data_IF_017733792099
#
_entry.id   IF_017733792099
#
_cell.length_a   1.000
_cell.length_b   1.000
_cell.length_c   1.000
_cell.angle_alpha   90.00
_cell.angle_beta   90.00
_cell.angle_gamma   90.00
#
_symmetry.space_group_name_H-M   'P 1'
#
loop_
_entity.id
_entity.type
_entity.pdbx_description
1 polymer ?
#
# COMPACT_ATOMS: atom_id res chain seq x y z
N UNK A 1 -21.31 12.63 -34.74
CA UNK A 1 -19.64 12.17 -34.55
C UNK A 1 -19.58 12.99 -32.73
N UNK A 2 -19.52 12.03 -32.12
CA UNK A 2 -19.23 12.17 -30.82
C UNK A 2 -17.39 12.36 -30.30
N UNK A 3 -16.99 13.17 -30.49
CA UNK A 3 -15.85 13.48 -29.96
C UNK A 3 -14.92 12.08 -29.07
N UNK A 4 -13.66 11.51 -29.43
CA UNK A 4 -12.87 10.97 -28.48
C UNK A 4 -12.56 11.89 -27.15
N UNK A 5 -13.13 11.91 -26.37
CA UNK A 5 -12.45 12.09 -25.22
C UNK A 5 -10.92 12.00 -25.17
N UNK A 6 -9.62 12.18 -25.57
CA UNK A 6 -8.67 11.60 -25.05
C UNK A 6 -8.19 12.60 -23.93
N UNK A 7 -7.43 11.34 -22.81
CA UNK A 7 -7.03 12.07 -21.51
C UNK A 7 -6.22 13.13 -21.71
N UNK A 8 -6.96 14.06 -21.05
CA UNK A 8 -5.98 15.28 -20.91
C UNK A 8 -4.22 15.17 -21.20
N UNK A 9 -3.72 15.79 -21.59
CA UNK A 9 -2.11 15.55 -22.02
C UNK A 9 -1.23 15.47 -20.42
N UNK A 10 -1.72 16.10 -19.38
CA UNK A 10 -1.56 15.55 -18.49
C UNK A 10 -1.73 14.36 -17.55
N UNK A 11 -2.58 13.55 -18.08
CA UNK A 11 -2.79 12.03 -17.67
C UNK A 11 -1.89 11.11 -18.30
N UNK A 12 -1.94 11.66 -19.29
CA UNK A 12 -0.83 10.47 -20.08
C UNK A 12 0.38 10.79 -19.84
N UNK A 13 0.89 12.38 -19.03
CA UNK A 13 2.37 12.56 -18.70
C UNK A 13 2.62 11.67 -17.54
N UNK A 14 1.06 11.78 -16.46
CA UNK A 14 1.62 10.86 -15.59
C UNK A 14 1.73 9.61 -15.22
N UNK A 15 0.84 8.98 -16.50
CA UNK A 15 1.14 7.31 -16.32
C UNK A 15 2.03 6.46 -17.02
N UNK A 16 2.66 7.47 -18.14
CA UNK A 16 4.10 7.76 -18.23
C UNK A 16 5.12 7.60 -17.37
N UNK A 17 5.03 8.68 -16.31
CA UNK A 17 6.15 9.10 -15.08
C UNK A 17 6.32 7.53 -14.00
N UNK A 18 4.45 6.55 -13.61
CA UNK A 18 4.72 5.97 -13.35
C UNK A 18 5.31 5.10 -13.76
N UNK A 19 5.27 4.70 -14.94
CA UNK A 19 6.08 3.73 -15.90
C UNK A 19 7.30 3.86 -15.74
N UNK A 20 8.03 4.70 -15.87
CA UNK A 20 9.30 5.08 -16.10
C UNK A 20 9.69 4.73 -14.55
N UNK A 21 9.16 4.76 -13.41
CA UNK A 21 9.48 4.43 -12.17
C UNK A 21 9.06 2.68 -11.88
N UNK A 22 8.69 2.06 -12.77
CA UNK A 22 8.26 0.79 -12.51
C UNK A 22 9.08 0.05 -13.16
N UNK A 23 9.60 0.56 -14.05
CA UNK A 23 10.48 0.02 -15.11
C UNK A 23 11.65 -0.77 -14.74
N UNK A 24 12.63 -0.62 -13.77
CA UNK A 24 13.60 -1.07 -13.61
C UNK A 24 13.30 -2.50 -12.61
N UNK A 25 11.77 -2.25 -11.29
CA UNK A 25 11.48 -3.22 -11.37
C UNK A 25 10.87 -4.47 -12.39
N UNK A 26 10.31 -4.01 -13.13
CA UNK A 26 9.83 -5.07 -13.97
C UNK A 26 10.78 -5.47 -14.99
N UNK A 27 12.26 -5.33 -14.99
CA UNK A 27 13.22 -5.42 -16.01
C UNK A 27 13.74 -6.36 -15.05
N UNK A 28 13.65 -6.22 -13.87
CA UNK A 28 14.77 -6.89 -12.37
C UNK A 28 16.27 -6.33 -12.18
N UNK A 29 16.09 -4.58 -12.54
CA UNK A 29 17.51 -3.53 -12.59
C UNK A 29 17.76 -3.38 -11.62
N UNK A 30 17.60 -4.52 -10.48
CA UNK A 30 17.60 -3.78 -8.96
C UNK A 30 19.08 -2.82 -8.85
N UNK A 31 20.01 -3.10 -9.45
CA UNK A 31 20.99 -1.86 -9.44
C UNK A 31 21.04 -0.80 -9.98
N UNK A 32 20.08 -0.51 -11.00
CA UNK A 32 19.25 0.73 -11.11
C UNK A 32 18.55 1.60 -10.15
N UNK A 33 18.02 0.54 -9.16
CA UNK A 33 17.02 1.61 -8.15
C UNK A 33 18.03 1.83 -7.34
N UNK A 34 18.62 0.76 -6.81
CA UNK A 34 19.42 1.16 -5.76
C UNK A 34 20.97 0.59 -6.03
N UNK A 35 22.11 1.18 -5.90
CA UNK A 35 23.52 0.13 -6.33
C UNK A 35 23.63 -1.16 -5.26
N UNK A 36 23.32 -0.99 -3.93
CA UNK A 36 23.75 -1.28 -3.36
C UNK A 36 22.51 -2.90 -2.78
N UNK A 37 21.24 -2.35 -3.60
CA UNK A 37 20.05 -3.57 -3.54
C UNK A 37 20.59 -4.92 -3.67
N UNK A 38 21.19 -5.04 -4.81
CA UNK A 38 21.56 -6.75 -5.22
C UNK A 38 22.29 -6.96 -3.87
N UNK A 39 23.30 -6.68 -3.43
CA UNK A 39 24.17 -6.81 -2.39
C UNK A 39 23.32 -7.28 -1.07
N UNK A 40 22.08 -6.44 -0.60
CA UNK A 40 21.47 -6.26 -0.05
C UNK A 40 20.72 -7.80 0.19
N UNK A 41 19.68 -7.95 -1.33
CA UNK A 41 19.27 -9.13 -1.38
C UNK A 41 19.88 -10.46 -1.07
N UNK A 42 21.05 -10.34 -1.31
CA UNK A 42 22.31 -11.64 -1.41
C UNK A 42 22.47 -12.00 0.31
N UNK A 43 22.60 -11.01 0.65
CA UNK A 43 22.70 -11.04 2.01
C UNK A 43 21.52 -11.21 2.95
N UNK A 44 20.29 -11.42 2.57
CA UNK A 44 18.88 -11.98 3.07
C UNK A 44 18.58 -13.54 2.40
N UNK A 45 19.28 -13.66 1.46
CA UNK A 45 19.42 -15.01 0.94
C UNK A 45 20.26 -15.83 1.46
N UNK A 46 21.33 -14.89 1.97
CA UNK A 46 22.76 -16.42 2.58
C UNK A 46 21.99 -16.64 3.97
N UNK A 47 21.10 -15.97 4.56
CA UNK A 47 20.63 -15.67 6.05
C UNK A 47 19.27 -17.04 5.61
N UNK A 48 18.80 -17.55 4.48
CA UNK A 48 17.81 -18.21 4.52
C UNK A 48 16.92 -17.57 4.32
N UNK A 49 16.49 -16.51 4.16
CA UNK A 49 15.24 -15.68 3.80
C UNK A 49 14.41 -16.21 2.35
N UNK A 50 15.12 -17.00 1.62
CA UNK A 50 14.36 -17.70 0.13
C UNK A 50 14.18 -18.94 0.48
N UNK A 51 14.56 -19.55 1.36
CA UNK A 51 14.11 -21.06 1.84
C UNK A 51 12.82 -20.99 2.72
N UNK A 52 12.42 -19.78 3.29
CA UNK A 52 11.36 -19.49 3.72
C UNK A 52 9.81 -19.13 3.67
N UNK A 53 8.87 -20.56 3.45
CA UNK A 53 7.58 -20.27 3.03
C UNK A 53 6.75 -18.81 3.71
N UNK A 54 6.47 -18.00 2.85
CA UNK A 54 5.54 -16.88 3.58
C UNK A 54 4.84 -16.75 2.35
N UNK A 55 3.08 -16.81 2.93
CA UNK A 55 1.73 -16.63 2.24
C UNK A 55 2.00 -17.34 0.76
N UNK A 56 2.30 -16.64 -0.44
CA UNK A 56 2.49 -16.97 -2.23
C UNK A 56 4.04 -17.33 -2.54
N UNK A 57 4.55 -16.93 -1.37
CA UNK A 57 6.13 -17.21 -2.37
C UNK A 57 6.87 -17.29 -1.24
N UNK A 58 8.37 -16.91 -1.60
CA UNK A 58 8.95 -16.68 -0.07
C UNK A 58 9.35 -15.44 0.64
N UNK A 59 9.77 -15.77 1.43
CA UNK A 59 9.50 -14.54 2.16
C UNK A 59 10.81 -13.30 1.71
N UNK A 60 11.83 -13.95 1.00
CA UNK A 60 12.54 -12.94 0.21
C UNK A 60 12.10 -12.03 -0.67
N UNK A 61 10.98 -13.17 -1.36
CA UNK A 61 10.14 -12.19 -1.97
C UNK A 61 9.08 -11.29 -1.59
N UNK A 62 8.84 -11.59 -0.31
CA UNK A 62 7.69 -10.68 0.41
C UNK A 62 8.86 -9.53 0.75
N UNK A 63 9.94 -9.66 1.30
CA UNK A 63 10.70 -8.18 1.38
C UNK A 63 11.48 -7.12 0.55
N UNK A 64 11.31 -7.62 -0.47
CA UNK A 64 11.87 -7.43 -1.85
C UNK A 64 10.22 -6.59 -2.32
N UNK A 65 9.46 -7.24 -2.23
CA UNK A 65 8.22 -6.44 -2.82
C UNK A 65 7.46 -5.22 -1.27
N UNK A 66 7.77 -5.51 -0.35
CA UNK A 66 7.68 -4.27 0.46
C UNK A 66 8.20 -3.20 0.20
N UNK A 67 10.12 -3.33 -0.26
CA UNK A 67 10.71 -2.16 -0.48
C UNK A 67 10.18 -2.05 -1.92
N UNK A 68 9.75 -2.40 -3.13
CA UNK A 68 9.39 -2.08 -4.18
C UNK A 68 8.51 -1.32 -4.10
N UNK A 69 7.15 -1.36 -2.75
CA UNK A 69 5.84 -0.80 -2.96
C UNK A 69 6.43 0.63 -2.28
N UNK A 70 7.24 0.41 -1.27
CA UNK A 70 7.60 1.66 -0.72
C UNK A 70 8.23 2.78 -1.33
N UNK A 71 9.33 2.17 -2.56
CA UNK A 71 10.51 2.97 -3.83
C UNK A 71 8.71 3.31 -4.54
N UNK A 72 8.45 2.80 -4.95
CA UNK A 72 6.83 3.17 -5.81
C UNK A 72 6.32 4.48 -5.20
N UNK A 73 5.71 3.99 -3.66
CA UNK A 73 5.09 5.42 -3.04
C UNK A 73 6.03 6.26 -2.00
N UNK A 74 7.49 6.43 -3.54
CA UNK A 74 8.64 7.71 -3.00
C UNK A 74 8.59 7.81 -1.37
N UNK A 75 8.44 7.09 -0.12
CA UNK A 75 9.07 6.34 0.48
C UNK A 75 10.88 7.08 0.54
N UNK A 76 11.19 7.87 2.12
CA UNK A 76 12.67 7.82 1.62
C UNK A 76 13.19 6.40 1.93
N UNK A 77 14.63 6.53 1.41
CA UNK A 77 15.69 5.03 1.12
C UNK A 77 15.75 5.09 2.51
N UNK A 78 15.75 5.23 4.13
CA UNK A 78 15.70 5.00 4.93
C UNK A 78 14.64 3.50 5.28
N UNK A 79 13.64 4.37 4.97
CA UNK A 79 12.05 3.67 5.21
C UNK A 79 12.19 2.48 4.23
N UNK A 80 12.36 2.66 2.84
CA UNK A 80 12.41 1.40 2.17
C UNK A 80 13.70 0.28 2.66
N UNK A 81 14.43 0.38 2.95
CA UNK A 81 15.38 -0.13 3.83
C UNK A 81 14.84 -0.97 4.79
N UNK A 82 14.01 -0.20 5.18
CA UNK A 82 13.21 -0.43 6.61
C UNK A 82 12.45 -1.92 5.75
N UNK A 83 11.98 -1.20 5.32
CA UNK A 83 10.87 -2.79 4.21
C UNK A 83 11.59 -3.89 4.22
N UNK A 84 12.69 -3.16 3.59
CA UNK A 84 13.78 -5.07 3.02
C UNK A 84 14.09 -5.42 4.54
N UNK A 85 14.25 -5.06 5.50
CA UNK A 85 14.47 -5.83 6.69
C UNK A 85 13.75 -5.72 8.14
N UNK A 86 12.33 -5.06 7.35
CA UNK A 86 11.23 -5.06 8.60
C UNK A 86 11.24 -6.21 9.73
N UNK A 87 11.76 -7.39 9.44
CA UNK A 87 11.75 -8.61 10.43
C UNK A 87 12.83 -9.13 10.54
N UNK A 88 14.10 -8.00 10.74
CA UNK A 88 15.24 -8.88 10.51
C UNK A 88 15.75 -9.02 12.58
N UNK A 89 14.95 -8.16 12.93
CA UNK A 89 14.77 -8.85 14.96
C UNK A 89 13.45 -9.72 15.33
N UNK A 90 12.93 -9.81 14.95
CA UNK A 90 11.15 -10.58 14.69
C UNK A 90 10.51 -8.80 15.12
N UNK A 91 9.65 -9.58 15.04
CA UNK A 91 8.36 -7.99 14.88
C UNK A 91 6.70 -8.59 15.72
N UNK A 92 6.20 -7.73 16.31
CA UNK A 92 4.93 -7.44 17.29
C UNK A 92 3.87 -8.47 16.52
N UNK A 93 3.80 -8.83 15.05
CA UNK A 93 2.76 -9.68 14.33
C UNK A 93 3.43 -10.99 14.22
N UNK A 94 4.52 -11.14 14.01
CA UNK A 94 5.70 -12.37 13.54
C UNK A 94 6.59 -12.48 14.44
N UNK A 95 6.87 -13.44 15.11
CA UNK A 95 8.24 -14.23 15.83
C UNK A 95 9.23 -15.10 14.74
N UNK A 96 9.49 -14.20 13.66
CA UNK A 96 10.05 -14.55 12.84
C UNK A 96 11.74 -13.33 13.14
N UNK A 97 12.84 -14.11 13.61
CA UNK A 97 14.04 -13.41 13.10
C UNK A 97 15.12 -13.90 12.44
N UNK A 98 15.36 -12.71 11.66
CA UNK A 98 16.50 -13.27 10.24
C UNK A 98 17.82 -13.51 10.78
N UNK A 99 18.23 -12.30 11.82
CA UNK A 99 19.40 -12.05 12.61
C UNK A 99 18.85 -12.13 14.38
N UNK A 100 20.02 -12.30 14.51
CA UNK A 100 20.09 -12.69 16.59
C UNK A 100 20.00 -11.46 16.73
N UNK A 101 18.79 -11.19 17.43
CA UNK A 101 18.49 -10.06 18.29
C UNK A 101 19.71 -9.55 19.25
N UNK A 102 20.50 -10.30 19.57
CA UNK A 102 21.21 -9.77 20.69
C UNK A 102 23.01 -9.28 19.76
N UNK A 103 23.02 -9.73 18.77
CA UNK A 103 24.34 -9.45 17.84
C UNK A 103 24.28 -9.11 16.67
N UNK A 104 23.13 -9.48 16.11
CA UNK A 104 22.80 -9.02 14.77
C UNK A 104 22.31 -7.36 14.42
N UNK A 105 22.82 -6.19 15.62
CA UNK A 105 22.49 -5.49 14.96
C UNK A 105 23.45 -4.29 14.58
N UNK A 106 24.47 -4.78 14.88
CA UNK A 106 25.43 -4.13 14.26
C UNK A 106 26.10 -4.47 12.85
N UNK A 107 25.72 -6.15 12.55
CA UNK A 107 25.73 -6.54 11.01
C UNK A 107 24.76 -5.88 10.38
N UNK A 108 23.34 -5.88 10.87
CA UNK A 108 22.32 -5.13 10.01
C UNK A 108 22.94 -3.58 9.71
N UNK A 109 23.55 -2.85 10.65
CA UNK A 109 23.77 -1.19 10.66
C UNK A 109 24.98 -1.47 9.60
N UNK A 110 25.77 -2.95 9.84
CA UNK A 110 26.78 -2.25 8.33
C UNK A 110 26.72 -2.33 7.51
N UNK A 111 25.31 -3.00 7.02
CA UNK A 111 24.32 -3.52 5.41
C UNK A 111 23.66 -1.87 5.23
N UNK A 112 22.58 -1.48 6.53
CA UNK A 112 22.12 -0.54 5.81
C UNK A 112 22.27 0.84 6.29
N UNK A 113 23.28 1.15 7.14
CA UNK A 113 23.30 2.52 7.94
C UNK A 113 22.83 2.51 9.23
N UNK A 114 22.93 3.73 9.81
CA UNK A 114 22.06 3.60 11.22
C UNK A 114 20.77 4.59 11.07
N UNK A 115 20.08 5.04 10.48
CA UNK A 115 19.09 5.43 10.38
C UNK A 115 18.05 4.16 9.67
N UNK A 116 18.46 3.44 8.94
CA UNK A 116 17.62 2.50 8.66
C UNK A 116 17.40 1.65 9.87
N UNK A 117 18.66 0.96 10.50
CA UNK A 117 18.83 0.19 11.39
C UNK A 117 17.84 0.46 12.17
N UNK A 118 17.83 2.19 12.74
CA UNK A 118 17.05 2.45 13.65
C UNK A 118 15.79 1.90 13.90
N UNK A 119 15.45 2.46 12.36
CA UNK A 119 14.15 2.31 11.95
C UNK A 119 13.35 0.83 12.06
N UNK A 120 14.51 -0.62 11.49
CA UNK A 120 14.23 -1.55 11.70
C UNK A 120 14.26 -2.02 13.31
N UNK A 121 14.64 -1.22 14.10
CA UNK A 121 15.03 -1.74 15.06
C UNK A 121 13.70 -1.56 16.21
N UNK A 122 13.36 -0.15 15.85
CA UNK A 122 11.79 0.46 16.53
C UNK A 122 10.84 -0.48 15.90
N UNK A 123 10.86 -0.97 14.66
CA UNK A 123 9.90 -1.46 14.51
C UNK A 123 9.40 -2.81 14.78
N UNK A 124 10.44 -3.30 15.34
CA UNK A 124 10.39 -4.67 15.47
C UNK A 124 10.10 -4.65 17.04
N UNK A 125 10.86 -3.72 17.71
CA UNK A 125 10.50 -3.81 19.24
C UNK A 125 9.03 -3.19 19.83
N UNK A 126 8.35 -2.39 19.02
CA UNK A 126 7.56 -1.67 19.35
C UNK A 126 6.05 -2.49 19.16
N UNK A 127 5.05 -2.55 19.70
CA UNK A 127 4.10 -3.48 19.83
C UNK A 127 2.78 -2.21 18.75
N UNK A 128 3.16 -2.83 17.51
CA UNK A 128 2.78 -1.96 16.58
C UNK A 128 1.06 -2.40 16.54
N UNK A 129 0.68 -3.77 16.65
CA UNK A 129 -0.69 -4.03 16.40
C UNK A 129 -1.32 -3.00 17.09
N UNK A 130 -1.76 -2.93 18.88
CA UNK A 130 -1.64 -2.84 19.71
C UNK A 130 -1.96 -1.01 19.70
N UNK A 131 -1.02 -0.57 19.17
CA UNK A 131 -0.41 0.82 18.54
C UNK A 131 -1.53 1.53 17.66
N UNK A 132 -1.72 0.68 16.35
CA UNK A 132 -1.76 0.95 15.23
C UNK A 132 -3.83 0.95 15.20
N UNK A 133 -4.10 -0.47 15.73
CA UNK A 133 -5.11 -0.80 15.73
C UNK A 133 -5.95 -0.54 16.68
N UNK A 134 -5.71 -0.69 17.87
CA UNK A 134 -6.25 -0.44 19.09
C UNK A 134 -6.25 1.19 19.58
N UNK A 135 -5.02 1.76 19.60
CA UNK A 135 -4.90 3.03 20.16
C UNK A 135 -5.19 4.42 19.17
N UNK A 136 -5.02 3.53 17.82
CA UNK A 136 -5.26 4.72 16.83
C UNK A 136 -6.37 4.71 16.19
N UNK A 137 -6.62 3.06 15.41
CA UNK A 137 -7.42 3.38 13.85
C UNK A 137 -9.01 3.14 14.24
N UNK A 138 -9.03 2.39 16.05
CA UNK A 138 -10.60 1.95 16.77
C UNK A 138 -10.68 2.70 17.34
N UNK A 139 -10.31 4.28 17.63
CA UNK A 139 -10.43 5.45 18.06
C UNK A 139 -11.44 6.04 17.17
N UNK A 140 -11.72 6.01 16.61
CA UNK A 140 -12.38 6.72 15.09
C UNK A 140 -13.47 6.27 14.56
N UNK A 141 -14.59 6.91 14.39
CA UNK A 141 -15.08 6.29 13.08
C UNK A 141 -15.10 6.85 11.76
N UNK A 142 -15.75 5.96 10.57
CA UNK A 142 -15.29 6.51 9.02
C UNK A 142 -16.27 7.61 8.91
N UNK A 143 -17.41 7.80 9.44
CA UNK A 143 -17.45 9.57 9.39
C UNK A 143 -16.39 10.47 9.86
N UNK A 144 -15.56 10.18 11.11
CA UNK A 144 -15.23 11.00 11.49
C UNK A 144 -13.81 11.16 10.85
N UNK A 145 -13.37 10.35 10.31
CA UNK A 145 -11.85 10.13 9.54
C UNK A 145 -12.33 10.76 8.28
N UNK A 146 -13.44 10.91 7.48
CA UNK A 146 -13.76 11.53 6.30
C UNK A 146 -13.88 12.90 6.48
N UNK A 147 -14.76 13.15 8.09
CA UNK A 147 -15.15 14.80 8.31
C UNK A 147 -13.65 15.24 8.68
N UNK A 148 -12.35 14.87 8.93
CA UNK A 148 -11.40 15.30 9.38
C UNK A 148 -10.93 15.15 8.66
N UNK A 149 -10.70 14.70 7.46
CA UNK A 149 -9.27 14.69 6.62
C UNK A 149 -9.69 15.95 5.48
N UNK A 150 -11.52 16.09 5.45
CA UNK A 150 -11.56 17.45 5.29
C UNK A 150 -11.39 18.92 5.38
N UNK A 151 -11.36 18.49 6.78
CA UNK A 151 -10.86 19.61 7.60
C UNK A 151 -9.33 19.49 7.86
N UNK A 152 -8.60 19.07 8.03
CA UNK A 152 -7.08 18.98 7.94
C UNK A 152 -6.60 19.34 6.52
N UNK A 153 -7.04 19.00 5.56
CA UNK A 153 -6.79 20.21 4.43
C UNK A 153 -6.95 21.58 4.39
N UNK A 154 -8.31 21.86 4.63
CA UNK A 154 -8.46 23.50 4.97
C UNK A 154 -7.44 24.42 5.65
N UNK A 155 -7.45 23.33 7.14
CA UNK A 155 -6.25 23.57 8.03
C UNK A 155 -5.01 24.09 7.30
N UNK A 156 -4.55 23.01 7.29
CA UNK A 156 -2.98 23.27 6.12
C UNK A 156 -2.95 24.15 5.26
N UNK A 157 -3.98 24.24 4.36
CA UNK A 157 -3.90 25.74 3.79
C UNK A 157 -4.07 26.83 4.06
N UNK A 158 -4.43 27.21 5.35
CA UNK A 158 -4.98 28.54 6.15
C UNK A 158 -3.46 28.02 6.86
N UNK A 159 -3.08 27.47 6.74
CA UNK A 159 -1.55 27.23 7.87
C UNK A 159 -0.32 28.06 6.59
N UNK A 160 -0.49 27.62 5.63
CA UNK A 160 0.48 27.68 5.19
C UNK A 160 0.20 29.07 3.86
N UNK A 161 -0.75 29.91 3.66
CA UNK A 161 -1.32 30.65 2.83
C UNK A 161 -0.76 31.86 3.65
N UNK A 162 -2.04 31.61 4.71
CA UNK A 162 -2.60 33.14 5.56
C UNK A 162 -1.43 32.88 7.31
N UNK A 163 -1.01 31.64 7.70
CA UNK A 163 -0.48 31.97 9.03
C UNK A 163 -1.12 31.34 10.07
N UNK A 164 -2.84 31.20 9.94
CA UNK A 164 -3.78 30.98 10.79
C UNK A 164 -3.59 29.14 10.95
N UNK A 165 -3.12 29.57 12.55
CA UNK A 165 -3.13 28.00 13.55
C UNK A 165 -4.39 28.06 14.12
N UNK A 166 -5.29 27.19 14.35
CA UNK A 166 -6.42 27.20 15.22
C UNK A 166 -6.46 25.69 15.81
N UNK A 167 -5.40 25.49 17.47
CA UNK A 167 -6.02 24.25 18.23
C UNK A 167 -7.05 23.48 18.18
N UNK A 168 -7.62 24.44 18.58
CA UNK A 168 -9.11 24.08 18.94
C UNK A 168 -10.00 23.31 17.52
N UNK A 169 -9.83 23.11 16.26
CA UNK A 169 -10.02 22.40 15.79
C UNK A 169 -10.31 20.94 16.16
N UNK A 170 -11.52 20.54 15.92
CA UNK A 170 -11.92 19.06 16.61
C UNK A 170 -11.05 17.86 16.16
N UNK A 171 -10.45 18.31 14.93
CA UNK A 171 -9.57 17.01 14.29
C UNK A 171 -7.89 16.98 14.85
N UNK A 172 -7.98 17.99 15.19
CA UNK A 172 -6.69 18.55 15.80
C UNK A 172 -6.54 17.72 17.41
N UNK A 173 -7.80 18.49 18.03
CA UNK A 173 -7.87 18.20 19.54
C UNK A 173 -8.28 16.53 19.58
N UNK A 174 -8.64 15.48 18.61
CA UNK A 174 -8.46 14.26 18.29
C UNK A 174 -7.49 13.36 18.28
N UNK A 175 -6.61 14.44 17.26
CA UNK A 175 -5.22 13.19 17.30
C UNK A 175 -4.37 13.89 18.18
N UNK A 176 -4.04 15.21 18.60
CA UNK A 176 -2.74 15.35 19.39
C UNK A 176 -3.09 14.68 20.61
N UNK A 177 -4.02 14.34 21.59
CA UNK A 177 -4.21 13.13 22.70
C UNK A 177 -3.83 12.20 22.77
N UNK A 178 -3.93 11.26 21.33
CA UNK A 178 -3.64 10.08 20.78
C UNK A 178 -1.99 9.99 20.54
N UNK A 179 -1.85 11.21 20.12
CA UNK A 179 -0.64 11.52 19.05
C UNK A 179 0.29 12.72 19.24
N UNK A 180 1.00 13.36 20.71
CA UNK A 180 1.37 14.13 20.99
C UNK A 180 2.35 14.75 19.70
N UNK A 181 3.07 15.90 19.75
CA UNK A 181 3.83 16.80 19.25
C UNK A 181 5.62 15.42 19.40
N UNK A 182 5.01 15.73 20.51
CA UNK A 182 6.39 15.01 21.13
C UNK A 182 6.56 13.47 21.03
N UNK A 183 5.62 12.74 20.14
CA UNK A 183 5.49 11.26 20.13
C UNK A 183 4.98 10.88 21.85
N UNK A 184 4.99 9.83 21.79
CA UNK A 184 4.60 8.41 22.61
C UNK A 184 5.54 7.86 23.16
N UNK A 185 5.67 7.22 24.56
CA UNK A 185 6.45 6.15 25.11
C UNK A 185 5.48 4.97 24.95
N UNK A 186 6.11 3.80 24.18
CA UNK A 186 5.50 2.35 24.34
C UNK A 186 6.57 1.40 25.30
N UNK A 187 5.75 0.33 25.51
CA UNK A 187 6.85 -1.06 25.89
C UNK A 187 7.70 -1.99 25.39
N UNK A 188 8.83 -1.70 25.35
CA UNK A 188 9.26 -2.72 24.06
C UNK A 188 8.47 -4.20 24.37
N UNK A 189 8.70 -4.96 23.36
CA UNK A 189 7.84 -6.52 23.40
C UNK A 189 8.20 -6.82 24.16
N UNK A 190 9.76 -6.94 24.27
CA UNK A 190 10.41 -8.49 24.78
C UNK A 190 11.11 -8.00 25.86
N UNK A 191 11.40 -6.89 26.66
CA UNK A 191 12.36 -6.21 27.93
C UNK A 191 11.37 -5.24 28.92
N UNK A 192 9.92 -5.14 28.07
CA UNK A 192 8.74 -4.56 28.78
C UNK A 192 10.00 -2.86 29.50
N UNK A 193 10.88 -2.55 29.04
CA UNK A 193 11.43 -1.15 28.95
C UNK A 193 10.55 -0.10 28.01
N UNK A 194 10.83 1.27 28.56
CA UNK A 194 10.23 1.90 27.65
C UNK A 194 10.73 2.53 26.41
N UNK A 195 10.12 2.55 25.63
CA UNK A 195 10.71 2.70 24.31
C UNK A 195 9.97 4.72 23.57
N UNK A 196 10.75 5.16 23.03
CA UNK A 196 10.17 6.82 22.96
C UNK A 196 10.16 6.40 21.59
N UNK A 197 8.53 6.65 20.68
CA UNK A 197 8.55 7.43 19.42
C UNK A 197 8.33 8.14 19.10
N UNK A 198 8.99 9.05 18.30
CA UNK A 198 8.26 10.49 17.80
C UNK A 198 6.88 10.21 17.03
N UNK A 199 6.25 11.50 16.98
CA UNK A 199 4.88 11.41 15.78
C UNK A 199 5.41 10.77 14.49
N UNK A 200 6.59 10.99 14.00
CA UNK A 200 6.57 10.70 12.76
C UNK A 200 7.27 8.96 12.50
N UNK A 201 8.28 8.46 13.58
CA UNK A 201 8.18 7.14 13.59
C UNK A 201 7.05 6.87 13.76
N UNK A 202 5.70 6.60 14.35
CA UNK A 202 4.53 6.52 14.29
C UNK A 202 3.60 6.20 12.52
N UNK A 203 4.05 7.55 12.19
CA UNK A 203 3.21 7.61 10.30
C UNK A 203 4.62 6.76 9.78
N UNK A 204 5.97 6.39 9.81
CA UNK A 204 6.42 5.26 9.21
C UNK A 204 5.90 4.19 9.66
N UNK A 205 5.52 3.79 10.69
CA UNK A 205 4.82 2.29 11.13
C UNK A 205 3.42 2.18 10.63
N UNK A 206 2.98 3.52 10.39
CA UNK A 206 1.20 3.23 9.44
C UNK A 206 1.83 2.54 7.74
N UNK A 207 2.58 3.60 7.62
CA UNK A 207 3.22 3.17 5.58
C UNK A 207 3.81 1.93 5.83
N UNK A 208 4.88 1.63 6.47
CA UNK A 208 4.90 0.41 6.66
C UNK A 208 4.13 -1.08 6.84
N UNK A 209 3.51 -0.50 7.41
CA UNK A 209 1.98 -1.52 7.68
C UNK A 209 1.37 -1.73 6.60
N UNK A 210 1.11 -0.68 5.97
CA UNK A 210 -0.11 -0.67 4.84
C UNK A 210 0.94 -1.56 3.89
N UNK A 211 2.14 -0.86 3.58
CA UNK A 211 3.13 -1.88 2.26
C UNK A 211 2.55 -3.19 2.50
N UNK A 212 3.22 -3.41 3.77
CA UNK A 212 3.06 -5.28 4.31
C UNK A 212 1.78 -5.94 4.19
N UNK A 213 0.55 -5.01 4.51
CA UNK A 213 0.01 -5.75 4.32
C UNK A 213 -0.72 -5.83 2.86
N UNK A 214 -0.77 -4.84 2.21
CA UNK A 214 -0.49 -4.49 0.37
C UNK A 214 -0.33 -6.17 -0.41
N UNK A 215 0.94 -6.19 0.45
CA UNK A 215 1.65 -7.23 -0.26
C UNK A 215 0.77 -9.02 -0.01
N UNK A 216 0.32 -8.77 1.27
CA UNK A 216 -0.22 -10.11 1.93
C UNK A 216 -2.05 -10.52 1.88
N UNK A 217 -2.20 -9.47 0.62
CA UNK A 217 -3.30 -9.65 0.80
C UNK A 217 -4.19 -11.08 -0.10
N UNK A 218 -4.79 -12.27 0.86
CA UNK A 218 -5.43 -13.12 0.58
C UNK A 218 -6.79 -13.72 1.21
N UNK A 219 -7.74 -14.11 0.08
CA UNK A 219 -9.21 -14.60 0.61
C UNK A 219 -9.14 -15.48 2.18
N UNK A 220 -7.90 -16.69 2.00
CA UNK A 220 -8.01 -17.97 3.16
C UNK A 220 -7.34 -16.61 4.98
N UNK A 221 -7.38 -15.57 4.32
CA UNK A 221 -6.73 -14.86 5.67
C UNK A 221 -8.05 -14.21 6.82
N UNK A 222 -8.85 -14.18 5.54
CA UNK A 222 -10.86 -13.91 5.59
C UNK A 222 -11.11 -15.40 6.75
N UNK A 223 -10.82 -16.23 6.13
CA UNK A 223 -11.27 -17.57 7.34
C UNK A 223 -10.23 -17.90 8.74
N UNK A 224 -8.73 -17.35 8.61
CA UNK A 224 -8.51 -17.65 9.53
C UNK A 224 -8.56 -16.27 10.35
N UNK A 225 -8.98 -15.18 10.29
CA UNK A 225 -9.18 -14.08 10.85
C UNK A 225 -10.59 -13.28 11.09
N UNK A 226 -11.49 -12.97 11.33
CA UNK A 226 -12.34 -12.25 11.76
C UNK A 226 -11.93 -10.79 11.13
N UNK A 227 -11.70 -10.43 9.70
CA UNK A 227 -11.28 -9.49 9.60
C UNK A 227 -12.65 -8.09 8.51
N UNK A 228 -13.58 -8.75 9.26
CA UNK A 228 -14.76 -7.83 8.47
C UNK A 228 -14.99 -6.05 9.02
N UNK A 229 -14.15 -5.92 9.90
CA UNK A 229 -13.61 -4.88 10.64
C UNK A 229 -12.32 -4.20 10.46
N UNK A 230 -11.49 -4.93 10.03
CA UNK A 230 -10.00 -4.52 10.16
C UNK A 230 -9.16 -5.28 11.29
N UNK A 231 -9.90 -5.78 12.05
CA UNK A 231 -9.39 -5.99 13.42
C UNK A 231 -8.47 -7.38 13.71
N UNK A 232 -8.70 -7.81 12.93
CA UNK A 232 -7.87 -8.67 12.92
C UNK A 232 -7.73 -10.15 13.83
N UNK A 233 -8.88 -10.28 14.10
CA UNK A 233 -9.48 -11.16 15.50
C UNK A 233 -9.43 -12.84 14.94
N UNK A 234 -8.61 -13.74 15.60
CA UNK A 234 -8.37 -14.99 14.95
C UNK A 234 -9.62 -15.57 15.28
N UNK A 235 -9.85 -15.93 14.20
CA UNK A 235 -11.60 -16.92 14.12
C UNK A 235 -11.62 -18.63 14.75
N UNK A 236 -9.99 -18.88 15.23
CA UNK A 236 -10.14 -19.88 15.36
C UNK A 236 -9.79 -21.53 14.82
N UNK A 237 -9.84 -20.74 13.10
CA UNK A 237 -9.57 -22.02 12.18
C UNK A 237 -8.14 -22.35 12.09
N UNK A 238 -7.57 -23.30 12.56
CA UNK A 238 -6.46 -23.38 11.90
C UNK A 238 -6.36 -24.02 10.95
N UNK A 239 -6.98 -24.99 10.06
CA UNK A 239 -6.98 -25.30 8.97
C UNK A 239 -6.46 -24.43 8.00
N UNK A 240 -7.52 -23.12 7.82
CA UNK A 240 -7.46 -22.11 6.68
C UNK A 240 -5.57 -21.75 6.97
N UNK A 241 -4.73 -21.94 7.61
CA UNK A 241 -3.35 -21.37 7.49
C UNK A 241 -2.44 -22.27 7.04
N UNK A 242 -3.18 -23.84 6.30
CA UNK A 242 -2.57 -24.62 5.50
C UNK A 242 -2.97 -24.48 4.10
N UNK A 243 -4.33 -24.44 3.97
CA UNK A 243 -4.89 -24.13 2.53
C UNK A 243 -4.63 -22.64 1.90
N UNK A 244 -4.20 -22.16 0.77
CA UNK A 244 -4.18 -21.12 0.22
C UNK A 244 -5.51 -20.78 -0.40
N UNK A 245 -6.62 -21.53 -0.14
CA UNK A 245 -7.90 -20.46 0.11
C UNK A 245 -8.25 -20.90 -1.47
N UNK A 246 -9.34 -19.53 -1.94
CA UNK A 246 -9.86 -20.19 -3.52
C UNK A 246 -9.26 -19.05 -4.54
N UNK A 247 -8.23 -18.47 -4.01
CA UNK A 247 -7.74 -17.19 -4.86
C UNK A 247 -8.27 -15.57 -4.42
N UNK A 248 -9.44 -15.75 -3.56
CA UNK A 248 -10.27 -14.67 -3.81
C UNK A 248 -9.31 -13.15 -3.31
N UNK A 249 -9.42 -12.36 -3.72
CA UNK A 249 -8.90 -11.34 -2.70
C UNK A 249 -9.01 -10.99 -1.47
N UNK A 250 -7.94 -10.44 -0.81
CA UNK A 250 -8.56 -10.57 0.82
C UNK A 250 -8.99 -9.12 1.24
N UNK A 251 -9.67 -9.66 2.46
CA UNK A 251 -10.58 -8.07 3.02
C UNK A 251 -9.65 -6.81 3.85
N UNK A 252 -8.74 -6.81 3.98
CA UNK A 252 -7.36 -6.44 4.27
C UNK A 252 -7.38 -4.89 3.96
N UNK A 253 -8.18 -4.56 2.51
CA UNK A 253 -8.22 -3.25 2.57
C UNK A 253 -9.56 -2.33 3.48
N UNK A 254 -9.66 -3.05 3.88
CA UNK A 254 -10.30 -1.96 4.59
C UNK A 254 -9.76 -1.14 6.19
N UNK A 255 -8.88 -1.67 6.62
CA UNK A 255 -8.01 -1.50 7.36
C UNK A 255 -6.78 -0.56 6.31
N UNK A 256 -6.38 -0.91 5.66
CA UNK A 256 -5.39 0.36 4.82
C UNK A 256 -6.28 0.88 4.21
N UNK A 257 -7.33 1.28 4.40
CA UNK A 257 -7.86 2.46 3.87
C UNK A 257 -7.88 3.16 5.34
N UNK A 258 -8.23 2.89 6.36
CA UNK A 258 -8.19 4.06 7.29
C UNK A 258 -7.06 4.12 7.93
N UNK A 259 -6.05 3.38 7.60
CA UNK A 259 -4.40 3.60 8.01
C UNK A 259 -3.98 4.60 6.68
N UNK A 260 -4.30 5.11 5.93
CA UNK A 260 -4.38 5.86 4.94
C UNK A 260 -4.62 7.31 5.16
N UNK A 261 -6.43 7.24 5.67
CA UNK A 261 -6.73 7.94 6.21
C UNK A 261 -6.01 8.91 7.68
N UNK A 262 -5.48 7.98 8.28
CA UNK A 262 -4.83 8.19 9.58
C UNK A 262 -3.75 8.90 9.73
N UNK A 263 -2.64 8.22 7.97
CA UNK A 263 -1.63 8.33 7.85
C UNK A 263 -1.50 9.79 7.25
N UNK A 264 -2.33 10.30 6.66
CA UNK A 264 -2.87 11.62 6.11
C UNK A 264 -3.05 12.71 7.20
N UNK A 265 -4.16 12.39 8.16
CA UNK A 265 -4.19 12.93 9.24
C UNK A 265 -2.84 13.46 9.98
N UNK A 266 -2.12 12.62 10.28
CA UNK A 266 -0.49 12.67 10.86
C UNK A 266 0.53 13.98 10.16
N UNK A 267 0.22 13.21 8.95
CA UNK A 267 1.15 13.94 7.95
C UNK A 267 1.13 15.34 7.80
N UNK A 268 -0.42 15.77 7.68
CA UNK A 268 -1.17 17.21 7.60
C UNK A 268 -0.99 17.67 9.13
N UNK A 269 -1.13 17.21 9.80
CA UNK A 269 -1.04 17.83 11.57
C UNK A 269 1.04 18.14 11.79
N UNK A 270 2.07 17.52 11.46
CA UNK A 270 3.10 17.41 11.41
C UNK A 270 4.06 19.15 10.16
N UNK A 271 3.28 18.85 9.28
CA UNK A 271 3.43 19.86 8.58
C UNK A 271 2.65 21.01 9.15
N UNK A 272 1.41 21.48 9.39
CA UNK A 272 0.64 22.60 10.57
C UNK A 272 2.10 22.72 11.41
N UNK A 273 2.47 21.96 12.32
CA UNK A 273 3.32 22.00 13.55
C UNK A 273 4.51 22.98 13.14
N UNK A 274 5.29 22.25 11.89
CA UNK A 274 6.54 23.03 11.37
C UNK A 274 6.27 24.11 10.59
N UNK A 275 5.14 24.65 10.27
CA UNK A 275 4.72 25.99 9.77
C UNK A 275 4.22 26.83 10.98
N UNK A 276 3.92 26.56 11.95
CA UNK A 276 3.79 27.08 13.08
C UNK A 276 5.28 27.54 13.97
N UNK A 277 6.02 26.34 13.84
CA UNK A 277 7.43 26.79 14.47
C UNK A 277 8.23 27.31 13.60
N UNK A 278 7.95 27.85 12.49
CA UNK A 278 9.55 28.15 11.75
C UNK A 278 8.19 30.11 11.82
N UNK A 279 7.04 30.30 11.94
CA UNK A 279 6.50 31.64 12.65
C UNK A 279 6.72 31.90 14.21
N UNK A 280 7.02 31.37 14.69
CA UNK A 280 7.05 31.50 16.29
C UNK A 280 8.45 31.96 16.90
N UNK A 281 9.43 30.99 15.76
CA UNK A 281 10.55 30.84 16.51
C UNK A 281 11.22 30.05 17.31
N UNK A 282 11.96 28.97 16.72
CA UNK A 282 12.43 27.91 17.68
C UNK A 282 12.19 27.61 18.83
N UNK A 283 11.42 27.27 19.84
CA UNK A 283 11.77 26.31 21.36
C UNK A 283 12.98 25.20 20.61
N UNK A 284 12.93 24.67 22.16
CA UNK A 284 13.93 23.58 22.18
C UNK A 284 13.88 22.57 21.51
N UNK A 285 15.05 22.10 20.69
CA UNK A 285 14.73 21.27 19.55
C UNK A 285 14.77 19.85 20.75
N UNK A 286 13.54 19.12 20.51
CA UNK A 286 12.98 17.43 21.12
C UNK A 286 13.60 16.87 19.84
N UNK A 287 14.50 16.02 20.21
CA UNK A 287 14.34 14.53 19.18
C UNK A 287 13.00 14.11 18.48
N UNK A 288 12.79 14.34 17.37
CA UNK A 288 11.41 14.21 16.57
C UNK A 288 11.54 13.87 15.41
N UNK A 289 12.80 13.09 15.15
CA UNK A 289 13.37 12.29 13.54
C UNK A 289 13.06 13.63 12.73
N UNK A 290 13.23 14.42 12.84
CA UNK A 290 12.59 16.06 11.61
C UNK A 290 13.41 15.44 10.56
N UNK A 291 14.44 14.49 10.29
CA UNK A 291 14.81 14.39 9.09
C UNK A 291 14.38 13.23 8.60
N UNK A 292 13.20 12.50 8.69
CA UNK A 292 12.68 11.60 8.18
C UNK A 292 11.59 12.67 7.28
N UNK A 293 11.38 12.12 5.76
CA UNK A 293 10.76 12.66 5.04
C UNK A 293 9.00 12.45 5.22
N UNK A 294 8.14 12.76 5.55
CA UNK A 294 6.76 12.05 4.83
C UNK A 294 6.06 12.49 3.82
N UNK A 295 5.87 11.41 3.10
CA UNK A 295 5.31 11.31 1.71
C UNK A 295 3.60 11.19 1.81
N UNK A 296 2.87 11.64 1.10
CA UNK A 296 1.17 11.26 1.35
C UNK A 296 1.17 10.73 -0.40
N UNK A 297 1.33 9.37 -0.66
CA UNK A 297 1.39 8.64 -1.87
C UNK A 297 0.13 8.73 -2.66
N UNK A 298 -0.24 8.60 -3.85
CA UNK A 298 -1.57 8.93 -4.25
C UNK A 298 -2.37 8.02 -4.19
N UNK A 299 -1.96 6.84 -3.97
CA UNK A 299 -2.82 5.93 -3.80
C UNK A 299 -3.65 5.88 -2.66
N UNK A 300 -3.24 7.03 -1.22
CA UNK A 300 -3.51 6.43 -0.09
C UNK A 300 -5.30 8.04 -0.29
N UNK A 301 -5.64 8.43 -1.41
CA UNK A 301 -5.85 9.28 -1.86
C UNK A 301 -7.43 9.01 -2.36
N UNK A 302 -7.09 7.73 -2.81
CA UNK A 302 -7.48 7.10 -3.44
C UNK A 302 -8.56 5.94 -2.42
N UNK A 303 -7.43 5.36 -1.82
CA UNK A 303 -8.03 4.55 -0.61
C UNK A 303 -8.65 4.63 0.39
N UNK A 304 -8.82 6.20 0.67
CA UNK A 304 -9.66 7.03 1.91
C UNK A 304 -10.71 7.15 1.71
N UNK A 305 -11.31 7.00 0.07
CA UNK A 305 -12.77 7.63 -0.47
C UNK A 305 -13.88 6.34 -0.27
N UNK A 306 -12.95 4.70 0.24
CA UNK A 306 -13.56 3.79 0.52
C UNK A 306 -13.14 2.97 2.21
N UNK A 307 -13.97 3.63 2.83
CA UNK A 307 -13.22 3.26 4.33
C UNK A 307 -14.40 2.21 4.82
N UNK A 308 -15.80 2.01 4.18
CA UNK A 308 -17.08 1.10 4.53
C UNK A 308 -16.54 -0.61 4.46
N UNK A 309 -16.39 -1.19 5.20
CA UNK A 309 -15.58 -2.31 5.08
C UNK A 309 -17.04 -3.12 4.37
N UNK A 310 -18.21 -3.14 4.44
CA UNK A 310 -19.39 -3.57 3.86
C UNK A 310 -19.10 -3.17 2.40
N UNK A 311 -19.31 -2.35 1.99
CA UNK A 311 -18.84 -1.75 0.27
C UNK A 311 -17.88 -2.45 -0.17
N UNK A 312 -16.47 -2.67 0.39
CA UNK A 312 -15.52 -3.63 0.27
C UNK A 312 -15.42 -5.12 0.09
N UNK A 313 -16.63 -5.63 0.89
CA UNK A 313 -16.81 -7.09 0.77
C UNK A 313 -17.62 -6.88 -0.44
N UNK A 314 -18.38 -6.33 -0.71
CA UNK A 314 -19.28 -6.52 -1.97
C UNK A 314 -18.75 -6.41 -3.21
N UNK A 315 -17.72 -5.09 -3.33
CA UNK A 315 -16.94 -5.04 -4.33
C UNK A 315 -16.14 -6.31 -4.39
N UNK A 316 -15.66 -6.84 -3.69
CA UNK A 316 -14.66 -7.94 -4.12
C UNK A 316 -15.42 -9.36 -4.38
N UNK A 317 -16.68 -9.27 -3.70
CA UNK A 317 -17.37 -10.04 -4.18
C UNK A 317 -18.09 -10.47 -5.69
N UNK A 318 -18.55 -9.28 -5.94
CA UNK A 318 -19.16 -9.00 -7.25
C UNK A 318 -18.19 -9.04 -7.85
N UNK A 319 -16.00 -8.85 -7.91
CA UNK A 319 -15.38 -8.86 -8.80
C UNK A 319 -14.82 -10.84 -8.52
N UNK A 320 -14.90 -11.30 -7.71
CA UNK A 320 -14.85 -12.88 -7.65
C UNK A 320 -16.07 -13.23 -8.83
N UNK A 321 -17.10 -13.04 -8.13
CA UNK A 321 -18.30 -13.64 -9.12
C UNK A 321 -18.21 -13.54 -10.49
N UNK A 322 -18.09 -11.85 -11.07
CA UNK A 322 -17.74 -11.63 -12.39
C UNK A 322 -16.54 -12.47 -13.00
N UNK A 323 -15.03 -12.81 -12.32
CA UNK A 323 -13.94 -13.60 -12.74
C UNK A 323 -14.50 -14.77 -13.14
N UNK A 324 -14.73 -15.41 -11.92
CA UNK A 324 -14.73 -17.26 -11.65
C UNK A 324 -16.15 -17.34 -12.61
N UNK A 325 -17.36 -16.82 -13.09
CA UNK A 325 -18.60 -16.86 -13.94
C UNK A 325 -17.99 -16.50 -15.22
N UNK A 326 -17.29 -15.32 -15.90
CA UNK A 326 -17.10 -14.85 -17.08
C UNK A 326 -17.32 -15.56 -18.30
N UNK A 327 -16.99 -17.00 -18.33
CA UNK A 327 -17.39 -17.74 -19.53
C UNK A 327 -18.67 -18.21 -19.84
N UNK A 328 -19.60 -18.01 -18.77
CA UNK A 328 -21.07 -18.32 -18.37
C UNK A 328 -21.71 -17.29 -18.81
N UNK A 329 -21.56 -16.07 -17.80
CA UNK A 329 -22.25 -14.33 -17.98
C UNK A 329 -21.54 -13.91 -19.16
N UNK A 330 -20.55 -13.83 -19.65
CA UNK A 330 -20.10 -13.47 -20.18
C UNK A 330 -20.10 -11.54 -20.69
N UNK A 331 -20.78 -10.92 -20.99
CA UNK A 331 -21.46 -9.53 -20.83
C UNK A 331 -22.00 -9.25 -19.76
N UNK A 332 -23.00 -9.50 -19.21
CA UNK A 332 -23.24 -9.61 -17.79
C UNK A 332 -21.95 -9.06 -16.75
N UNK A 333 -21.14 -10.11 -16.58
CA UNK A 333 -19.77 -9.85 -15.61
C UNK A 333 -19.41 -8.52 -15.82
N UNK A 334 -19.56 -7.66 -16.98
CA UNK A 334 -18.78 -6.31 -17.19
C UNK A 334 -19.98 -5.09 -15.74
N UNK A 335 -21.43 -5.68 -15.93
CA UNK A 335 -21.73 -4.79 -15.15
C UNK A 335 -21.89 -4.80 -13.59
N UNK A 336 -21.66 -6.59 -13.33
CA UNK A 336 -21.16 -6.86 -12.05
C UNK A 336 -19.57 -5.78 -11.84
N UNK A 337 -18.25 -5.97 -12.97
CA UNK A 337 -17.00 -5.10 -12.31
C UNK A 337 -17.36 -3.72 -12.64
N UNK A 338 -18.61 -3.19 -12.82
CA UNK A 338 -18.64 -1.45 -12.92
C UNK A 338 -19.24 -1.61 -11.49
N UNK A 339 -19.86 -1.93 -11.06
CA UNK A 339 -20.46 -1.79 -9.72
C UNK A 339 -19.39 -1.92 -8.83
N UNK A 340 -18.56 -3.09 -9.07
CA UNK A 340 -17.93 -3.40 -8.08
C UNK A 340 -16.55 -2.06 -8.23
N UNK A 341 -16.11 -1.71 -9.33
CA UNK A 341 -15.43 -0.43 -9.38
C UNK A 341 -15.80 0.94 -9.11
N UNK A 342 -17.42 0.92 -8.87
CA UNK A 342 -18.28 2.18 -8.38
C UNK A 342 -17.89 1.84 -6.68
N UNK A 343 -17.70 1.04 -5.94
CA UNK A 343 -17.58 0.30 -4.53
C UNK A 343 -16.59 0.34 -4.09
N UNK A 344 -15.63 0.20 -4.79
CA UNK A 344 -14.12 -0.13 -4.60
C UNK A 344 -13.14 0.74 -5.68
N UNK A 345 -13.12 1.85 -5.57
CA UNK A 345 -12.76 2.64 -7.18
C UNK A 345 -11.18 2.44 -6.61
N UNK A 346 -10.58 1.85 -5.96
CA UNK A 346 -8.44 1.94 -5.50
C UNK A 346 -8.15 0.54 -6.04
N UNK A 347 -8.46 -0.36 -6.70
CA UNK A 347 -8.10 -1.45 -6.99
C UNK A 347 -8.04 -1.25 -8.88
N UNK A 348 -7.06 -1.71 -9.26
CA UNK A 348 -6.77 -1.92 -10.71
C UNK A 348 -7.49 -2.88 -11.38
N UNK A 349 -7.20 -4.42 -11.01
CA UNK A 349 -7.60 -5.48 -11.46
C UNK A 349 -9.17 -5.47 -12.08
N UNK A 350 -9.70 -5.30 -11.54
CA UNK A 350 -11.59 -4.70 -12.30
C UNK A 350 -11.64 -4.17 -13.27
N UNK A 351 -10.81 -3.11 -13.61
CA UNK A 351 -10.62 -2.06 -14.54
C UNK A 351 -9.65 -2.80 -15.53
N UNK A 352 -8.65 -3.87 -15.45
CA UNK A 352 -8.11 -4.52 -16.47
C UNK A 352 -8.79 -5.71 -17.04
N UNK A 353 -10.04 -6.35 -16.19
CA UNK A 353 -10.79 -7.44 -16.75
C UNK A 353 -11.93 -6.64 -17.58
N UNK A 354 -12.21 -5.39 -17.11
CA UNK A 354 -13.64 -4.59 -17.95
C UNK A 354 -12.77 -4.18 -19.56
N UNK A 355 -11.88 -3.78 -19.30
CA UNK A 355 -10.96 -3.52 -20.70
C UNK A 355 -10.62 -5.06 -21.47
N UNK A 356 -10.60 -5.97 -21.10
CA UNK A 356 -10.43 -7.36 -21.92
C UNK A 356 -12.04 -7.43 -22.29
N UNK A 357 -12.90 -7.46 -21.66
CA UNK A 357 -14.45 -7.34 -21.97
C UNK A 357 -14.89 -6.46 -23.17
N UNK A 358 -14.25 -5.35 -22.91
CA UNK A 358 -14.09 -4.47 -24.06
C UNK A 358 -13.79 -4.82 -25.20
N UNK A 359 -12.46 -4.87 -25.52
CA UNK A 359 -11.96 -5.72 -26.35
C UNK A 359 -12.47 -6.57 -27.33
N UNK A 360 -12.79 -7.70 -26.06
CA UNK A 360 -13.62 -8.91 -27.04
C UNK A 360 -14.83 -8.08 -27.89
N UNK A 361 -15.71 -6.87 -26.90
CA UNK A 361 -16.53 -6.66 -28.05
C UNK A 361 -16.40 -5.62 -29.29
N UNK A 362 -15.30 -5.32 -29.27
CA UNK A 362 -14.68 -4.31 -30.26
C UNK A 362 -14.96 -2.72 -29.98
N UNK A 363 -15.64 -2.62 -28.66
CA UNK A 363 -15.40 -1.22 -28.20
C UNK A 363 -14.08 -1.03 -27.19
N UNK A 364 -13.74 -0.37 -28.50
CA UNK A 364 -11.88 -0.01 -28.56
C UNK A 364 -11.70 0.97 -27.19
N UNK A 365 -12.37 2.41 -27.47
CA UNK A 365 -12.36 3.64 -26.30
C UNK A 365 -12.78 3.10 -25.10
N UNK A 366 -13.41 2.27 -24.64
CA UNK A 366 -13.70 1.87 -23.42
C UNK A 366 -12.73 1.35 -22.76
N UNK A 367 -12.33 0.24 -23.63
CA UNK A 367 -11.37 -0.34 -23.48
C UNK A 367 -9.92 0.44 -23.30
N UNK A 368 -9.47 1.38 -23.94
CA UNK A 368 -8.38 2.13 -23.56
C UNK A 368 -8.51 2.64 -22.16
N UNK A 369 -9.63 3.29 -22.02
CA UNK A 369 -10.00 4.07 -20.42
C UNK A 369 -10.04 3.40 -19.66
N UNK A 370 -10.42 1.82 -19.54
CA UNK A 370 -10.48 0.92 -18.47
C UNK A 370 -8.97 0.21 -18.32
N UNK A 371 -7.62 0.04 -19.54
CA UNK A 371 -6.91 -0.03 -19.17
C UNK A 371 -5.93 1.01 -18.66
N UNK A 372 -6.02 2.22 -19.04
CA UNK A 372 -5.10 2.99 -18.64
C UNK A 372 -5.21 3.24 -17.03
N UNK A 373 -6.68 3.26 -16.77
CA UNK A 373 -7.14 3.39 -15.10
C UNK A 373 -6.47 2.47 -14.36
N UNK A 374 -7.22 0.79 -15.01
CA UNK A 374 -6.38 -0.22 -14.18
C UNK A 374 -5.01 -0.46 -14.21
N UNK A 375 -3.81 0.63 -15.16
CA UNK A 375 -2.55 0.27 -15.20
C UNK A 375 -2.49 1.06 -14.34
N UNK A 376 -2.42 2.28 -14.18
CA UNK A 376 -3.02 3.97 -13.37
C UNK A 376 -2.51 3.34 -11.60
N UNK A 377 -3.43 2.60 -11.29
CA UNK A 377 -3.54 2.39 -10.00
C UNK A 377 -2.75 0.72 -9.84
N UNK A 378 -2.81 -0.19 -10.52
CA UNK A 378 -2.04 -1.10 -10.64
C UNK A 378 -0.17 -0.90 -10.06
N UNK A 379 0.33 0.54 -10.94
CA UNK A 379 1.40 1.03 -10.73
C UNK A 379 1.59 1.78 -9.26
N UNK A 380 0.45 2.82 -9.06
CA UNK A 380 0.54 3.06 -8.08
C UNK A 380 0.38 3.09 -6.66
N UNK A 381 -0.71 1.41 -6.50
CA UNK A 381 -0.10 0.39 -5.61
C UNK A 381 1.70 -0.28 -5.64
N UNK A 382 2.23 -0.77 -6.48
CA UNK A 382 3.17 -1.15 -6.35
C UNK A 382 2.32 -3.22 -6.26
N UNK A 383 1.98 -2.85 -6.17
CA UNK A 383 1.26 -4.54 -5.51
C UNK A 383 -0.09 -4.89 -6.25
N UNK A 384 -0.19 -6.03 -6.68
CA UNK A 384 -2.03 -6.42 -7.14
C UNK A 384 -2.74 -6.55 -5.61
N UNK A 385 -4.07 -6.63 -5.82
CA UNK A 385 -4.95 -6.83 -5.43
C UNK A 385 -5.44 -8.64 -5.50
N UNK A 386 -5.44 -8.67 -6.49
CA UNK A 386 -5.80 -10.62 -7.00
C UNK A 386 -4.35 -11.10 -7.06
N UNK A 387 -4.24 -11.98 -6.35
CA UNK A 387 -2.56 -12.59 -6.41
C UNK A 387 -2.83 -13.52 -7.00
N UNK A 388 -3.88 -14.07 -7.80
CA UNK A 388 -3.35 -15.18 -8.51
C UNK A 388 -2.46 -15.00 -9.50
N UNK A 389 -2.35 -13.59 -9.92
CA UNK A 389 -0.92 -13.04 -10.97
C UNK A 389 -0.38 -12.44 -10.25
N UNK A 390 0.77 -12.36 -10.46
CA UNK A 390 1.87 -11.21 -10.14
C UNK A 390 1.67 -9.68 -10.47
N UNK A 391 1.95 -8.61 -9.04
CA UNK A 391 1.92 -7.46 -9.96
C UNK A 391 2.74 -6.80 -11.61
N UNK A 392 3.91 -7.72 -11.81
CA UNK A 392 4.33 -8.02 -13.15
C UNK A 392 3.59 -8.43 -14.57
N UNK A 393 2.94 -9.57 -13.71
CA UNK A 393 2.03 -10.09 -14.68
C UNK A 393 0.48 -9.70 -14.84
N UNK A 394 0.47 -8.64 -13.86
CA UNK A 394 -0.85 -7.92 -14.31
C UNK A 394 -0.67 -6.48 -15.44
N UNK A 395 0.63 -5.75 -14.98
CA UNK A 395 1.25 -4.71 -15.45
C UNK A 395 1.20 -5.40 -17.07
N UNK A 396 2.01 -6.06 -17.30
CA UNK A 396 2.35 -6.86 -18.47
C UNK A 396 1.05 -6.52 -19.31
N UNK A 397 0.08 -7.65 -18.82
CA UNK A 397 -1.48 -7.22 -19.38
C UNK A 397 -2.11 -6.75 -19.52
N UNK A 398 -2.26 -5.89 -18.64
CA UNK A 398 -2.44 -4.23 -19.05
C UNK A 398 -2.00 -3.68 -19.86
N UNK A 399 -0.86 -3.63 -19.95
CA UNK A 399 0.04 -3.23 -20.95
C UNK A 399 -0.68 -3.62 -22.88
N UNK A 400 -1.10 -4.87 -22.89
CA UNK A 400 -1.19 -5.64 -23.46
C UNK A 400 -2.73 -5.28 -24.22
N UNK A 401 -3.46 -5.62 -23.71
CA UNK A 401 -4.89 -4.99 -23.79
C UNK A 401 -4.81 -3.19 -23.93
N UNK A 402 -3.93 -2.35 -23.39
CA UNK A 402 -4.14 -1.30 -24.05
C UNK A 402 -3.35 -0.41 -25.16
N UNK A 403 -2.14 -1.39 -25.56
CA UNK A 403 -1.63 -1.64 -26.61
C UNK A 403 -2.96 -1.80 -28.22
N UNK A 404 -3.82 -3.19 -27.83
CA UNK A 404 -4.73 -3.77 -28.17
C UNK A 404 -6.14 -2.59 -28.54
N UNK A 405 -6.64 -1.74 -27.65
CA UNK A 405 -6.96 -0.86 -27.95
C UNK A 405 -6.79 0.32 -28.70
N UNK A 406 -5.52 0.45 -28.32
CA UNK A 406 -5.07 1.87 -29.55
C UNK A 406 -4.41 1.43 -31.01
N UNK A 407 -4.27 0.07 -31.13
CA UNK A 407 -4.80 -0.38 -32.33
C UNK A 407 -5.72 -0.85 -32.96
N UNK A 408 -6.74 -0.69 -32.33
CA UNK A 408 -8.09 -0.83 -32.23
C UNK A 408 -8.13 -2.54 -32.90
N UNK A 409 -7.42 -3.32 -32.40
CA UNK A 409 -7.69 -4.78 -32.74
C UNK A 409 -7.42 -5.23 -31.62
N UNK A 410 -8.29 -6.62 -32.22
CA UNK A 410 -8.44 -7.86 -31.02
C UNK A 410 -8.59 -9.39 -31.52
N UNK A 411 -7.80 -10.32 -31.25
CA UNK A 411 -7.98 -11.63 -31.85
C UNK A 411 -9.26 -12.20 -31.88
N UNK A 412 -9.50 -12.55 -32.83
CA UNK A 412 -11.04 -13.05 -32.38
C UNK A 412 -10.63 -15.16 -32.14
N UNK A 413 -9.51 -15.99 -31.92
CA UNK A 413 -9.23 -16.98 -32.34
C UNK A 413 -7.99 -17.40 -30.89
N UNK A 414 -8.01 -18.39 -30.67
CA UNK A 414 -7.28 -18.61 -29.05
C UNK A 414 -5.70 -18.38 -29.66
N UNK A 415 -5.53 -19.03 -30.83
CA UNK A 415 -4.04 -19.09 -31.70
C UNK A 415 -3.94 -17.72 -31.88
N UNK A 416 -4.47 -16.35 -31.99
CA UNK A 416 -4.42 -15.10 -32.24
C UNK A 416 -4.22 -14.33 -30.51
N UNK A 417 -4.98 -15.04 -29.57
CA UNK A 417 -4.67 -14.41 -27.91
C UNK A 417 -3.38 -14.94 -27.62
N UNK A 418 -2.68 -16.12 -28.04
CA UNK A 418 -1.73 -16.98 -27.53
C UNK A 418 -0.46 -16.23 -27.95
N UNK A 419 -0.56 -15.32 -28.99
CA UNK A 419 0.32 -14.86 -30.30
C UNK A 419 -0.18 -12.98 -30.20
N UNK A 420 -0.36 -12.89 -28.86
CA UNK A 420 -0.53 -11.00 -28.95
C UNK A 420 0.91 -10.22 -29.15
N UNK A 421 2.06 -10.91 -28.54
CA UNK A 421 3.04 -10.02 -28.94
C UNK A 421 3.83 -9.45 -27.29
N UNK A 422 4.71 -8.69 -27.68
CA UNK A 422 5.30 -7.99 -26.72
C UNK A 422 5.19 -6.60 -26.83
N UNK A 423 4.87 -6.21 -25.93
CA UNK A 423 4.94 -4.48 -25.56
C UNK A 423 6.30 -4.11 -25.22
N UNK A 424 6.21 -3.20 -26.54
CA UNK A 424 7.56 -2.35 -26.73
C UNK A 424 7.49 -0.44 -25.86
#
# INVERSE_FOLDING_TARGET
MPYSQSLPPSQNHYLQTLLESARPFLRGELESIDRNLPSLVAVLRSVGAGECWHKHGSFLDHLVDIYRILKIWKAQDSICLCGLFHSAYSNSYVNLAIFDPSTGRDTVRAHVGDAAERLIHLFCVVPRQPLIHDDLLFHYTDEELVQHLKLSEISLRNAKETGLFNEEEGWRKKLQPLLPANGITLKHIKTGEDVHVSRRIVAVFLMMTMADFSDQLFGFQDILFDNSDGGLKFSGNNYAALWPGDGKPGLWMNSISRMGALYTLIVREEEIFMEERKRVGGGIVLDRDEDIELVIPPVFENCTRVLDAKDQIVARDMYWEGVCDMSKRGLESAEMLLECVEKNPFVGEPHVVLSQIYLTKGRFEEAEREAEKGLTLLLEWGSPWDKRTSWEGWIAWCRVLLMKAKERSWPQTSWGILNLGLVR
#
